data_IF_492313751148
#
_entry.id   IF_492313751148
#
_cell.length_a   1.000
_cell.length_b   1.000
_cell.length_c   1.000
_cell.angle_alpha   90.00
_cell.angle_beta   90.00
_cell.angle_gamma   90.00
#
_symmetry.space_group_name_H-M   'P 1'
#
loop_
_entity.id
_entity.type
_entity.pdbx_description
1 polymer ?
#
# COMPACT_ATOMS: atom_id res chain seq x y z
N UNK A 1 3.92 2.57 5.50
CA UNK A 1 4.81 3.42 4.86
C UNK A 1 4.74 3.91 2.99
N UNK A 2 4.50 2.90 2.31
CA UNK A 2 4.17 3.03 0.57
C UNK A 2 2.89 3.81 0.17
N UNK A 3 2.06 3.54 0.72
CA UNK A 3 0.93 4.52 0.45
C UNK A 3 0.76 5.98 0.55
N UNK A 4 1.81 6.21 2.40
CA UNK A 4 2.14 7.59 3.04
C UNK A 4 2.88 8.13 2.35
N UNK A 5 4.32 7.43 1.60
CA UNK A 5 5.66 8.16 0.84
C UNK A 5 4.70 8.82 -0.98
N UNK A 6 4.25 7.52 -0.66
CA UNK A 6 3.09 7.97 -2.59
C UNK A 6 2.38 9.43 -2.42
N UNK A 7 1.84 9.14 -1.40
CA UNK A 7 1.07 10.53 -1.20
C UNK A 7 1.83 11.79 -1.15
N UNK A 8 2.68 11.61 -0.67
CA UNK A 8 4.16 12.89 0.25
C UNK A 8 5.02 13.21 -1.29
N UNK A 9 5.13 12.43 -2.06
CA UNK A 9 6.02 12.24 -3.80
C UNK A 9 5.04 12.83 -4.36
N UNK A 10 3.92 13.27 -4.51
CA UNK A 10 2.75 13.72 -5.28
C UNK A 10 2.56 12.75 -6.63
N UNK A 11 2.87 11.05 -6.23
CA UNK A 11 2.60 10.13 -7.09
C UNK A 11 1.46 9.54 -6.32
N UNK A 12 -0.03 9.76 -6.35
CA UNK A 12 -0.99 9.55 -5.92
C UNK A 12 -1.88 8.14 -5.99
N UNK A 13 -1.49 7.37 -6.70
CA UNK A 13 -1.98 6.55 -7.10
C UNK A 13 -1.31 5.08 -7.35
N UNK A 14 -1.09 4.09 -6.54
CA UNK A 14 -0.75 3.08 -6.40
C UNK A 14 -1.82 1.35 -6.81
N UNK A 15 -1.07 0.72 -7.75
CA UNK A 15 -1.98 -0.51 -8.45
C UNK A 15 -2.12 -0.96 -7.35
N UNK A 16 -2.97 -2.46 -7.50
CA UNK A 16 -2.76 -3.26 -6.35
C UNK A 16 -2.13 -4.45 -6.50
N UNK A 17 -0.99 -4.68 -7.48
CA UNK A 17 0.35 -5.36 -7.54
C UNK A 17 1.09 -4.41 -6.74
N UNK A 18 1.60 -3.11 -6.77
CA UNK A 18 2.54 -2.64 -6.19
C UNK A 18 2.02 -2.71 -4.67
N UNK A 19 1.13 -2.28 -4.39
CA UNK A 19 0.96 -2.38 -2.53
C UNK A 19 1.03 -4.27 -2.51
N UNK A 20 0.98 -4.93 -3.25
CA UNK A 20 0.68 -6.15 -2.76
C UNK A 20 2.73 -6.66 -2.76
N UNK A 21 3.58 -6.11 -3.48
CA UNK A 21 4.80 -6.06 -3.68
C UNK A 21 5.62 -5.63 -2.75
N UNK A 22 4.97 -4.19 -2.02
CA UNK A 22 5.87 -3.55 -1.27
C UNK A 22 5.34 -3.95 0.43
N UNK A 23 4.10 -4.80 0.52
CA UNK A 23 3.48 -5.85 1.38
C UNK A 23 4.49 -6.72 1.50
N UNK A 24 4.91 -7.50 0.31
CA UNK A 24 6.14 -8.91 0.47
C UNK A 24 7.02 -8.59 1.31
N UNK A 25 7.43 -7.54 0.37
CA UNK A 25 9.11 -6.94 1.10
C UNK A 25 9.22 -6.61 2.66
N UNK A 26 7.91 -5.55 2.93
CA UNK A 26 7.68 -5.45 4.40
C UNK A 26 7.52 -6.74 5.00
N UNK A 27 6.57 -7.38 4.95
CA UNK A 27 6.29 -8.96 5.75
C UNK A 27 7.97 -10.04 5.78
N UNK A 28 8.84 -9.62 4.81
CA UNK A 28 9.67 -10.26 4.74
C UNK A 28 10.64 -9.73 5.51
N UNK A 29 10.79 -8.59 5.87
CA UNK A 29 11.68 -7.44 6.79
C UNK A 29 11.64 -7.81 7.99
N UNK A 30 9.90 -8.14 8.44
CA UNK A 30 9.73 -8.34 9.69
C UNK A 30 9.71 -9.72 9.94
N UNK A 31 10.06 -10.79 9.37
CA UNK A 31 9.75 -12.02 9.43
C UNK A 31 8.89 -12.60 9.66
N UNK A 32 7.75 -11.71 8.89
CA UNK A 32 6.18 -12.91 8.99
C UNK A 32 5.92 -13.33 7.71
N UNK A 33 4.80 -14.08 8.15
CA UNK A 33 4.57 -14.95 6.82
C UNK A 33 3.64 -14.31 5.71
N UNK A 34 4.06 -14.72 4.49
CA UNK A 34 3.68 -13.56 3.33
C UNK A 34 2.57 -14.01 3.07
N UNK A 35 1.21 -13.41 2.82
CA UNK A 35 0.03 -14.01 2.77
C UNK A 35 -0.21 -13.52 0.91
N UNK A 36 -1.13 -14.53 0.16
CA UNK A 36 -1.34 -14.15 -1.19
C UNK A 36 -1.84 -13.33 -1.18
N UNK A 37 -1.26 -12.73 -3.18
CA UNK A 37 -2.15 -11.23 -3.65
C UNK A 37 -3.75 -11.59 -3.19
N UNK A 38 -4.21 -12.95 -3.67
CA UNK A 38 -5.85 -12.60 -3.42
C UNK A 38 -6.21 -12.48 -2.11
N UNK A 39 -5.48 -12.34 -0.84
CA UNK A 39 -5.69 -11.94 0.61
C UNK A 39 -5.32 -10.92 0.95
N UNK A 40 -4.54 -9.89 -0.11
CA UNK A 40 -3.79 -8.79 0.00
C UNK A 40 -5.08 -7.69 -0.64
N UNK A 41 -5.15 -8.39 -1.50
CA UNK A 41 -7.06 -7.77 -2.23
C UNK A 41 -7.66 -8.13 -1.62
N UNK A 42 -8.14 -8.52 -0.61
CA UNK A 42 -9.64 -9.30 0.44
C UNK A 42 -9.48 -7.78 1.29
N UNK A 43 -8.31 -7.89 2.22
CA UNK A 43 -7.87 -6.67 3.12
C UNK A 43 -7.73 -5.15 2.27
N UNK A 44 -7.27 -5.15 1.00
CA UNK A 44 -7.41 -3.27 0.50
C UNK A 44 -9.39 -3.41 0.60
N UNK A 45 -9.94 -4.02 -0.09
CA UNK A 45 -11.38 -4.09 -0.48
C UNK A 45 -11.84 -3.87 1.27
N UNK A 46 -11.25 -4.41 2.46
CA UNK A 46 -12.15 -4.02 3.44
C UNK A 46 -11.35 -2.50 3.87
N UNK A 47 -10.26 -1.86 3.58
CA UNK A 47 -9.86 -0.90 4.11
C UNK A 47 -10.47 0.32 3.35
N UNK A 48 -10.97 0.09 1.86
CA UNK A 48 -11.96 0.70 1.39
C UNK A 48 -12.71 0.59 2.04
N UNK A 49 -13.75 -0.06 2.52
CA UNK A 49 -15.00 -0.31 3.28
C UNK A 49 -14.88 0.64 4.45
N UNK A 50 -13.73 0.45 4.92
CA UNK A 50 -13.56 1.21 5.96
C UNK A 50 -13.72 2.90 5.98
N UNK A 51 -13.23 3.00 4.80
CA UNK A 51 -13.13 4.33 4.30
C UNK A 51 -11.70 5.23 4.64
N UNK A 52 -10.82 4.09 5.10
CA UNK A 52 -9.29 4.70 4.87
C UNK A 52 -8.30 5.04 3.65
N UNK A 53 -8.67 4.07 3.14
CA UNK A 53 -8.38 3.95 1.65
C UNK A 53 -9.63 4.12 0.55
N UNK A 54 -8.82 4.74 -0.42
CA UNK A 54 -10.01 4.73 -2.02
C UNK A 54 -9.52 3.94 -3.01
N UNK A 55 -10.11 2.79 -2.95
CA UNK A 55 -10.07 2.05 -4.56
C UNK A 55 -10.44 1.32 -5.49
N UNK A 56 -10.06 2.15 -6.55
CA UNK A 56 -11.30 2.65 -7.78
C UNK A 56 -10.30 1.68 -8.79
N UNK A 57 -11.57 0.72 -9.50
CA UNK A 57 -10.96 -0.01 -10.65
C UNK A 57 -11.01 0.56 -11.96
N UNK A 58 -9.65 0.69 -12.50
CA UNK A 58 -9.82 0.70 -13.78
C UNK A 58 -9.29 -0.38 -14.83
N UNK A 59 -9.93 -0.06 -15.64
CA UNK A 59 -10.10 -1.45 -16.74
C UNK A 59 -9.08 -1.02 -18.12
N UNK A 60 -7.69 -1.82 -18.43
CA UNK A 60 -7.08 -1.30 -19.66
C UNK A 60 -7.56 -2.73 -20.70
N UNK A 61 -8.59 -2.81 -20.86
CA UNK A 61 -9.15 -3.50 -22.06
C UNK A 61 -8.72 -5.36 -21.65
N UNK A 62 -8.07 -5.35 -23.51
CA UNK A 62 -7.21 -6.87 -23.47
C UNK A 62 -6.00 -7.06 -22.24
N UNK A 63 -5.59 -5.52 -21.27
CA UNK A 63 -4.36 -5.61 -21.07
C UNK A 63 -4.58 -5.98 -19.08
N UNK A 64 -6.41 -5.90 -19.32
CA UNK A 64 -6.82 -6.85 -17.92
C UNK A 64 -7.83 -5.81 -17.14
N UNK A 65 -7.34 -5.39 -15.39
CA UNK A 65 -8.11 -4.56 -14.76
C UNK A 65 -7.58 -4.59 -13.48
N UNK A 66 -7.15 -3.19 -12.73
CA UNK A 66 -6.37 -3.30 -11.78
C UNK A 66 -7.13 -1.89 -11.21
N UNK A 67 -6.83 -2.19 -9.24
CA UNK A 67 -7.26 -2.03 -8.72
C UNK A 67 -6.12 0.16 -8.38
N UNK A 68 -6.32 1.53 -8.73
CA UNK A 68 -6.15 2.25 -8.29
C UNK A 68 -6.42 2.53 -7.18
N UNK A 69 -5.23 2.80 -6.24
CA UNK A 69 -5.74 2.61 -4.43
C UNK A 69 -4.69 4.20 -4.23
N UNK A 70 -5.82 5.19 -3.35
CA UNK A 70 -5.48 6.41 -2.83
C UNK A 70 -5.87 6.26 -1.97
N UNK A 71 -4.89 7.29 -0.49
CA UNK A 71 -5.14 7.88 0.95
C UNK A 71 -6.38 8.47 0.88
N UNK A 72 -7.01 7.89 2.07
CA UNK A 72 -8.35 9.12 2.25
C UNK A 72 -8.17 9.17 3.30
N UNK A 73 -7.37 9.19 3.88
CA UNK A 73 -7.05 9.80 5.54
C UNK A 73 -5.90 10.42 5.84
N UNK A 74 -5.71 11.05 6.90
CA UNK A 74 -4.38 12.46 6.67
C UNK A 74 -3.28 11.55 6.91
N UNK A 75 -2.16 11.45 5.64
CA UNK A 75 -1.00 10.76 5.69
C UNK A 75 0.10 10.91 6.71
N UNK A 76 -0.07 12.43 8.05
CA UNK A 76 0.67 12.74 9.44
C UNK A 76 -0.15 11.53 10.00
N UNK A 77 -1.23 11.77 10.07
CA UNK A 77 -2.10 10.73 11.26
C UNK A 77 -1.97 9.34 11.36
N UNK A 78 -1.48 8.70 9.94
CA UNK A 78 -1.75 7.59 9.48
C UNK A 78 -0.26 7.35 9.89
N UNK A 79 0.61 8.24 9.65
CA UNK A 79 1.94 7.45 9.80
C UNK A 79 2.11 7.88 11.66
N UNK A 80 1.89 8.83 12.43
CA UNK A 80 2.11 8.64 13.49
C UNK A 80 1.00 7.56 14.08
N UNK A 81 0.21 6.96 14.26
CA UNK A 81 -0.41 5.79 14.53
C UNK A 81 0.07 4.90 14.38
N UNK A 82 0.79 4.15 13.00
CA UNK A 82 1.72 3.55 12.93
C UNK A 82 3.19 3.71 13.47
N UNK A 83 3.64 4.98 13.71
CA UNK A 83 5.17 5.11 14.67
C UNK A 83 4.50 4.47 15.60
N UNK A 84 3.56 4.59 16.25
CA UNK A 84 3.31 4.34 17.54
C UNK A 84 3.08 2.77 18.40
N UNK A 85 3.09 2.37 17.26
CA UNK A 85 3.22 0.70 17.08
C UNK A 85 4.62 0.21 17.28
N UNK A 86 4.95 -1.01 18.34
CA UNK A 86 5.89 -1.50 18.36
C UNK A 86 6.65 -2.44 17.18
N UNK A 87 5.70 -3.03 16.66
CA UNK A 87 5.71 -3.95 15.39
C UNK A 87 6.42 -3.20 14.58
N UNK A 88 6.38 -2.49 14.35
CA UNK A 88 6.81 -1.10 12.72
C UNK A 88 7.76 -0.25 13.48
N UNK A 89 8.61 -0.58 14.36
CA UNK A 89 9.70 0.63 15.23
C UNK A 89 11.05 -0.28 14.10
N UNK A 90 10.94 -1.21 13.46
CA UNK A 90 12.16 -2.04 12.59
C UNK A 90 11.68 -1.23 11.64
N UNK A 91 10.76 -0.63 10.71
CA UNK A 91 10.50 -0.28 9.78
C UNK A 91 10.88 2.12 9.51
N UNK A 92 11.03 2.12 10.67
CA UNK A 92 11.45 3.44 10.58
C UNK A 92 12.17 3.81 9.63
N UNK A 93 13.67 2.41 9.24
CA UNK A 93 14.56 2.98 8.50
C UNK A 93 14.39 2.80 7.13
N UNK A 94 13.34 1.68 7.21
CA UNK A 94 13.50 1.09 5.68
C UNK A 94 12.69 1.57 4.80
N UNK A 95 13.35 1.97 3.46
CA UNK A 95 13.04 2.94 2.31
C UNK A 95 12.67 1.84 1.06
N UNK A 96 11.38 1.99 0.75
CA UNK A 96 10.90 1.26 -0.22
C UNK A 96 11.89 1.37 -1.62
N UNK A 97 12.49 0.49 -2.50
CA UNK A 97 12.63 1.03 -3.60
C UNK A 97 11.98 1.69 -4.40
N UNK A 98 12.71 2.92 -4.47
CA UNK A 98 11.80 3.83 -6.02
C UNK A 98 10.83 3.14 -6.69
N UNK A 99 9.62 2.96 -6.79
CA UNK A 99 9.04 2.02 -7.75
C UNK A 99 8.39 3.32 -8.76
N UNK A 100 9.23 2.99 -9.71
CA UNK A 100 8.86 3.59 -11.17
C UNK A 100 7.33 2.90 -11.45
N UNK A 101 6.19 4.29 -11.76
CA UNK A 101 5.43 3.93 -12.35
C UNK A 101 5.56 3.45 -14.11
N UNK A 102 5.72 2.03 -14.33
CA UNK A 102 5.45 1.98 -15.69
C UNK A 102 4.20 2.35 -16.64
N UNK A 103 4.92 3.96 -17.01
CA UNK A 103 3.71 4.65 -17.79
C UNK A 103 4.02 4.09 -19.47
#
# INVERSE_FOLDING_TARGET
MCIIQNAESGNERLTTGEVYETYRDVARHLGLVILTQRRITDLISELDMLGIIHAKVKSFGRGGRTKEIDLNVSPLDTRKVLEEDDMFQDLKNYHPKNQTTLI
#
